data_IF_514884156368
#
_entry.id   IF_514884156368
#
_cell.length_a   1.000
_cell.length_b   1.000
_cell.length_c   1.000
_cell.angle_alpha   90.00
_cell.angle_beta   90.00
_cell.angle_gamma   90.00
#
_symmetry.space_group_name_H-M   'P 1'
#
loop_
_entity.id
_entity.type
_entity.pdbx_description
1 polymer ?
#
# COMPACT_ATOMS: atom_id res chain seq x y z
N UNK A 1 34.36 -1.16 -41.97
CA UNK A 1 34.83 -0.29 -40.27
C UNK A 1 35.01 1.22 -41.26
N UNK A 2 34.35 1.64 -40.50
CA UNK A 2 33.15 1.96 -39.71
C UNK A 2 32.91 3.45 -39.85
N UNK A 3 31.73 3.90 -40.20
CA UNK A 3 30.84 4.73 -40.87
C UNK A 3 30.60 5.66 -39.68
N UNK A 4 31.87 6.52 -39.03
CA UNK A 4 31.25 7.71 -38.29
C UNK A 4 30.48 8.69 -39.02
N UNK A 5 29.74 9.29 -38.46
CA UNK A 5 29.00 10.21 -39.21
C UNK A 5 27.95 10.46 -40.21
N UNK A 6 26.81 10.55 -39.70
CA UNK A 6 25.51 11.57 -39.58
C UNK A 6 24.43 11.17 -39.01
N UNK A 7 24.47 11.43 -37.86
CA UNK A 7 23.23 12.44 -37.91
C UNK A 7 23.64 12.86 -35.95
N UNK A 8 24.00 13.98 -36.18
CA UNK A 8 24.09 14.74 -35.09
C UNK A 8 23.02 16.00 -34.62
N UNK A 9 21.92 14.88 -33.83
CA UNK A 9 21.13 15.95 -32.60
C UNK A 9 21.47 15.68 -31.57
N UNK A 10 22.55 16.76 -30.89
CA UNK A 10 23.40 16.02 -29.64
C UNK A 10 22.29 16.49 -28.99
N UNK A 11 21.74 15.29 -27.97
CA UNK A 11 21.22 15.49 -26.78
C UNK A 11 22.14 16.55 -25.91
N UNK A 12 21.63 17.77 -25.47
CA UNK A 12 22.86 18.89 -24.70
C UNK A 12 22.72 18.57 -23.50
N UNK A 13 23.38 19.07 -22.82
CA UNK A 13 24.26 18.46 -21.22
C UNK A 13 22.91 18.54 -20.27
N UNK A 14 21.94 18.98 -20.64
CA UNK A 14 20.76 19.55 -19.53
C UNK A 14 19.94 17.97 -19.67
N UNK A 15 19.67 17.83 -20.97
CA UNK A 15 19.12 16.07 -21.41
C UNK A 15 19.64 15.24 -20.88
N UNK A 16 21.08 14.98 -20.96
CA UNK A 16 22.39 14.07 -19.96
C UNK A 16 22.16 13.85 -18.61
N UNK A 17 21.78 15.53 -17.89
CA UNK A 17 21.88 16.07 -16.61
C UNK A 17 19.89 15.54 -16.48
N UNK A 18 19.56 15.55 -16.86
CA UNK A 18 17.81 15.09 -16.88
C UNK A 18 17.84 13.39 -16.95
N UNK A 19 18.36 12.45 -17.85
CA UNK A 19 19.18 11.47 -17.63
C UNK A 19 19.63 10.65 -16.38
N UNK A 20 20.44 11.55 -16.04
CA UNK A 20 21.43 11.67 -14.58
C UNK A 20 20.46 11.44 -13.47
N UNK A 21 18.97 12.36 -13.61
CA UNK A 21 18.22 12.54 -12.83
C UNK A 21 17.46 10.88 -12.70
N UNK A 22 17.24 10.03 -13.64
CA UNK A 22 17.14 9.08 -13.73
C UNK A 22 17.80 8.14 -13.02
N UNK A 23 18.94 8.75 -13.10
CA UNK A 23 20.13 7.84 -11.90
C UNK A 23 19.56 7.97 -10.70
N UNK A 24 19.62 9.51 -10.25
CA UNK A 24 18.48 9.49 -8.89
C UNK A 24 17.23 9.15 -8.94
N UNK A 25 16.15 8.97 -9.73
CA UNK A 25 14.92 8.29 -9.45
C UNK A 25 15.02 6.56 -9.57
N UNK A 26 16.58 6.11 -10.31
CA UNK A 26 16.84 4.16 -10.13
C UNK A 26 17.09 4.48 -8.91
N UNK A 27 17.59 5.41 -8.13
CA UNK A 27 18.39 5.28 -6.62
C UNK A 27 17.13 5.09 -6.00
N UNK A 28 16.25 6.21 -5.63
CA UNK A 28 14.99 6.09 -5.43
C UNK A 28 13.94 4.89 -5.58
N UNK A 29 14.17 4.29 -6.51
CA UNK A 29 13.33 3.56 -7.15
C UNK A 29 14.21 2.02 -6.11
N UNK A 30 16.00 2.02 -6.37
CA UNK A 30 16.38 0.82 -5.10
C UNK A 30 15.96 1.31 -3.66
N UNK A 31 15.99 2.84 -3.25
CA UNK A 31 15.69 2.83 -2.06
C UNK A 31 13.96 2.50 -1.93
N UNK A 32 12.99 2.30 -2.39
CA UNK A 32 11.45 2.19 -2.36
C UNK A 32 11.52 1.15 -2.26
N UNK A 33 12.03 0.31 -3.21
CA UNK A 33 12.00 -1.34 -3.70
C UNK A 33 12.87 -2.28 -3.33
N UNK A 34 13.62 -1.78 -2.00
CA UNK A 34 14.09 -2.43 -0.66
C UNK A 34 12.72 -3.17 -0.06
N UNK A 35 11.28 -2.71 -0.37
CA UNK A 35 10.50 -3.12 0.51
C UNK A 35 9.67 -4.08 -0.47
N UNK A 36 9.87 -3.99 -1.93
CA UNK A 36 9.27 -4.85 -2.74
C UNK A 36 9.85 -5.94 -3.60
N UNK A 37 8.65 -7.01 -3.92
CA UNK A 37 9.50 -8.47 -3.84
C UNK A 37 9.71 -8.70 -5.50
N UNK A 38 10.55 -7.79 -6.45
CA UNK A 38 10.81 -8.10 -7.60
C UNK A 38 11.97 -7.50 -8.16
N UNK A 39 13.49 -8.57 -7.88
CA UNK A 39 14.79 -7.85 -7.91
C UNK A 39 14.77 -8.04 -9.42
N UNK A 40 15.60 -6.83 -10.20
CA UNK A 40 15.22 -7.21 -11.23
C UNK A 40 16.69 -6.81 -11.89
N UNK A 41 17.92 -7.03 -12.59
CA UNK A 41 19.07 -6.65 -13.38
C UNK A 41 19.16 -5.12 -13.66
N UNK A 42 20.47 -4.15 -13.34
CA UNK A 42 20.53 -2.92 -13.33
C UNK A 42 20.29 -2.16 -14.90
N UNK A 43 20.79 -3.60 -15.58
CA UNK A 43 21.08 -3.21 -17.16
C UNK A 43 20.29 -3.28 -17.90
N UNK A 44 19.04 -4.25 -18.01
CA UNK A 44 18.01 -4.58 -18.43
C UNK A 44 16.66 -3.85 -18.55
N UNK A 45 16.84 -3.07 -18.63
CA UNK A 45 15.67 -2.42 -18.70
C UNK A 45 15.52 -0.68 -19.81
N UNK A 46 14.79 -0.66 -20.26
CA UNK A 46 14.74 0.77 -21.77
C UNK A 46 13.91 2.09 -20.72
N UNK A 47 14.53 3.11 -21.13
CA UNK A 47 13.77 4.06 -20.43
C UNK A 47 12.50 4.94 -20.36
N UNK A 48 12.01 3.48 -21.59
CA UNK A 48 9.97 3.44 -21.92
C UNK A 48 9.77 2.43 -20.95
N UNK A 49 10.40 1.63 -20.32
CA UNK A 49 10.13 0.75 -19.11
C UNK A 49 9.88 1.55 -18.20
N UNK A 50 10.87 1.90 -17.49
CA UNK A 50 11.59 2.60 -16.22
C UNK A 50 10.20 3.70 -16.35
N UNK A 51 9.82 4.61 -17.03
CA UNK A 51 8.87 5.53 -17.35
C UNK A 51 7.74 4.74 -17.12
N UNK A 52 7.28 4.28 -17.54
CA UNK A 52 6.26 3.43 -17.15
C UNK A 52 5.84 2.79 -16.06
N UNK A 53 6.87 2.53 -15.23
CA UNK A 53 6.71 1.70 -13.66
C UNK A 53 6.91 3.24 -13.00
N UNK A 54 7.60 3.96 -12.89
CA UNK A 54 7.37 5.14 -12.11
C UNK A 54 7.27 6.97 -12.21
N UNK A 55 6.79 7.28 -13.52
CA UNK A 55 7.04 8.54 -14.13
C UNK A 55 5.13 8.11 -14.42
N UNK A 56 4.78 9.19 -15.68
CA UNK A 56 3.29 9.24 -15.76
C UNK A 56 3.38 9.02 -17.32
N UNK A 57 1.84 8.87 -18.19
CA UNK A 57 1.89 8.88 -19.62
C UNK A 57 2.40 9.93 -20.45
N UNK A 58 2.82 11.05 -19.77
CA UNK A 58 3.39 12.81 -20.54
C UNK A 58 4.86 11.86 -20.66
N UNK A 59 5.68 11.05 -20.02
CA UNK A 59 6.74 10.82 -20.09
C UNK A 59 7.08 9.77 -21.13
N UNK A 60 6.15 8.70 -20.74
CA UNK A 60 6.22 7.74 -21.72
C UNK A 60 5.79 8.36 -23.81
N UNK A 61 5.17 9.00 -23.91
CA UNK A 61 4.45 9.61 -24.89
C UNK A 61 5.49 10.27 -25.56
N UNK A 62 6.13 11.17 -24.91
CA UNK A 62 7.24 11.81 -25.06
C UNK A 62 8.40 10.75 -25.39
N UNK A 63 8.58 9.81 -24.94
CA UNK A 63 9.85 8.96 -25.42
C UNK A 63 9.25 7.88 -26.42
N UNK A 64 8.05 7.71 -26.79
CA UNK A 64 7.14 7.19 -28.28
C UNK A 64 7.42 8.13 -28.96
N UNK A 65 7.54 9.41 -29.26
CA UNK A 65 7.42 10.08 -30.18
C UNK A 65 8.81 10.23 -30.63
N UNK A 66 10.01 10.43 -29.43
CA UNK A 66 10.73 10.46 -30.00
C UNK A 66 11.70 8.79 -30.75
N UNK A 67 10.77 7.93 -30.79
CA UNK A 67 11.01 6.42 -31.41
C UNK A 67 11.45 5.38 -30.40
N UNK A 68 11.13 5.74 -29.17
CA UNK A 68 10.55 4.22 -28.31
C UNK A 68 10.24 2.99 -29.07
N UNK A 69 10.67 2.11 -28.49
CA UNK A 69 9.90 1.23 -29.22
C UNK A 69 8.55 0.14 -27.95
N UNK A 70 7.81 0.25 -27.93
CA UNK A 70 6.19 -0.45 -27.13
C UNK A 70 6.55 -1.59 -27.14
N UNK A 71 7.27 -2.31 -28.12
CA UNK A 71 6.91 -3.88 -28.06
C UNK A 71 8.19 -4.89 -27.42
N UNK A 72 8.73 -4.01 -26.66
CA UNK A 72 10.00 -4.57 -26.00
C UNK A 72 9.83 -5.03 -24.85
N UNK A 73 10.23 -5.99 -24.63
CA UNK A 73 9.58 -7.37 -23.42
C UNK A 73 11.18 -7.38 -22.61
N UNK A 74 10.82 -7.10 -21.18
CA UNK A 74 11.82 -7.12 -20.21
C UNK A 74 12.56 -8.62 -20.31
N UNK A 75 13.94 -8.71 -20.69
CA UNK A 75 14.71 -10.00 -21.29
C UNK A 75 13.92 -11.51 -20.47
N UNK A 76 14.74 -10.96 -18.70
CA UNK A 76 14.55 -12.30 -18.10
C UNK A 76 13.09 -12.40 -17.83
N UNK A 77 11.80 -11.84 -17.72
CA UNK A 77 10.37 -12.36 -18.05
C UNK A 77 9.28 -12.83 -19.10
N UNK A 78 9.85 -11.72 -20.08
CA UNK A 78 8.90 -11.42 -21.34
C UNK A 78 7.86 -10.76 -20.81
N UNK A 79 8.07 -9.54 -19.82
CA UNK A 79 7.54 -8.81 -19.28
C UNK A 79 6.88 -7.53 -20.26
N UNK A 80 5.69 -7.10 -20.25
CA UNK A 80 6.28 -6.26 -21.68
C UNK A 80 5.37 -5.05 -21.09
N UNK A 81 5.29 -3.52 -21.44
CA UNK A 81 4.49 -2.33 -20.95
C UNK A 81 3.37 -2.49 -20.62
N UNK A 82 2.72 -3.38 -20.49
CA UNK A 82 1.25 -3.55 -20.01
C UNK A 82 1.58 -3.97 -18.33
N UNK A 83 2.53 -5.19 -18.70
CA UNK A 83 2.95 -5.55 -16.88
C UNK A 83 3.70 -4.50 -16.54
N UNK A 84 4.68 -3.89 -16.62
CA UNK A 84 4.79 -2.70 -16.34
C UNK A 84 3.58 -1.96 -15.88
N UNK A 85 2.63 -1.20 -16.41
CA UNK A 85 1.82 -0.32 -16.02
C UNK A 85 0.54 -0.82 -15.01
N UNK A 86 0.89 -2.35 -15.00
CA UNK A 86 -0.08 -3.10 -14.14
C UNK A 86 0.98 -2.63 -12.61
N UNK A 87 1.95 -2.29 -12.69
CA UNK A 87 2.65 -2.13 -11.34
C UNK A 87 2.99 -1.19 -10.69
N UNK A 88 2.53 -0.44 -11.78
CA UNK A 88 2.43 1.36 -11.67
C UNK A 88 1.04 1.92 -10.72
N UNK A 89 1.37 2.59 -9.35
CA UNK A 89 0.63 2.69 -7.89
C UNK A 89 -0.09 3.92 -8.37
N UNK A 90 0.77 4.60 -8.95
CA UNK A 90 -0.29 6.47 -9.61
C UNK A 90 -0.68 6.76 -10.99
N UNK A 91 -0.53 5.90 -12.15
CA UNK A 91 -0.64 6.50 -13.13
C UNK A 91 -1.16 5.10 -14.11
N UNK A 92 -1.22 4.17 -13.52
CA UNK A 92 -1.24 2.67 -14.19
C UNK A 92 -2.82 2.26 -15.03
N UNK A 93 -3.67 2.78 -14.51
CA UNK A 93 -4.62 2.92 -15.40
C UNK A 93 -4.96 3.83 -16.86
N UNK A 94 -4.44 4.94 -16.76
CA UNK A 94 -3.78 5.70 -17.81
C UNK A 94 -2.88 5.19 -18.86
N UNK A 95 -2.12 4.53 -18.55
CA UNK A 95 -0.76 3.83 -19.09
C UNK A 95 -1.92 2.40 -19.76
N UNK A 96 -2.44 1.78 -19.25
CA UNK A 96 -3.11 0.74 -19.64
C UNK A 96 -3.39 1.12 -20.95
N UNK A 97 -4.73 2.32 -20.68
CA UNK A 97 -5.12 2.61 -21.88
C UNK A 97 -4.84 3.52 -23.13
N UNK A 98 -3.66 4.38 -22.80
CA UNK A 98 -3.00 4.62 -23.46
C UNK A 98 -2.40 3.39 -24.43
N UNK A 99 -1.33 2.56 -23.70
CA UNK A 99 -0.97 1.17 -24.57
C UNK A 99 -1.76 0.68 -25.45
N UNK A 100 -3.37 0.64 -24.91
CA UNK A 100 -4.45 -0.05 -25.86
C UNK A 100 -4.95 0.81 -26.68
N UNK A 101 -4.60 1.86 -26.86
CA UNK A 101 -4.45 2.75 -27.86
C UNK A 101 -3.60 3.27 -29.05
N UNK A 102 -2.53 2.27 -28.82
CA UNK A 102 -1.48 1.67 -29.42
C UNK A 102 -1.35 0.83 -29.94
N UNK A 103 -2.57 -0.24 -29.36
CA UNK A 103 -2.58 -1.74 -30.20
C UNK A 103 -1.90 -2.96 -28.97
N UNK A 104 -1.40 -1.93 -27.78
CA UNK A 104 -0.78 -3.56 -26.87
C UNK A 104 -1.89 -4.08 -26.26
N UNK A 105 -1.62 -5.47 -25.89
CA UNK A 105 -2.80 -6.29 -25.21
C UNK A 105 -2.54 -6.77 -24.30
N UNK A 106 -3.90 -6.24 -23.59
CA UNK A 106 -3.97 -6.01 -21.75
C UNK A 106 -3.52 -7.70 -21.36
N UNK A 107 -4.15 -8.98 -22.03
CA UNK A 107 -4.00 -9.99 -22.03
C UNK A 107 -2.69 -10.81 -22.18
N UNK A 108 -1.35 -9.76 -22.52
CA UNK A 108 0.04 -9.85 -23.22
C UNK A 108 0.16 -11.51 -21.81
N UNK A 109 1.34 -12.50 -22.49
CA UNK A 109 1.89 -13.14 -21.43
C UNK A 109 3.11 -13.20 -21.70
N UNK A 110 3.94 -13.36 -19.83
CA UNK A 110 5.17 -13.29 -19.85
C UNK A 110 5.66 -14.65 -20.50
N UNK A 111 7.01 -14.92 -20.26
CA UNK A 111 7.59 -16.04 -20.22
C UNK A 111 6.92 -17.41 -19.10
N UNK A 112 6.68 -17.00 -17.59
CA UNK A 112 5.62 -18.04 -16.81
C UNK A 112 4.14 -17.91 -17.12
N UNK A 113 3.73 -17.28 -18.24
CA UNK A 113 2.13 -17.51 -18.40
C UNK A 113 1.56 -16.53 -17.60
N UNK A 114 1.59 -15.44 -16.98
CA UNK A 114 1.38 -14.24 -16.19
C UNK A 114 1.09 -13.30 -16.57
N UNK A 115 -0.39 -12.69 -17.50
CA UNK A 115 -0.40 -11.56 -17.39
C UNK A 115 -0.29 -10.37 -16.67
N UNK A 116 -0.70 -8.91 -17.08
CA UNK A 116 -0.79 -7.95 -16.35
C UNK A 116 -1.61 -7.74 -15.29
N UNK A 117 -2.68 -8.78 -14.96
CA UNK A 117 -3.67 -8.75 -14.24
C UNK A 117 -3.19 -9.93 -12.47
N UNK A 118 -2.19 -10.96 -13.04
CA UNK A 118 -1.40 -11.10 -11.96
C UNK A 118 -0.37 -9.88 -11.68
N UNK A 119 0.04 -8.96 -12.28
CA UNK A 119 1.19 -8.63 -11.79
C UNK A 119 0.06 -7.05 -11.39
N UNK A 120 -0.90 -6.71 -11.34
CA UNK A 120 -1.90 -5.98 -10.57
C UNK A 120 -2.14 -6.46 -9.03
N UNK A 121 -2.35 -7.79 -9.32
CA UNK A 121 -2.81 -9.08 -7.80
C UNK A 121 -1.35 -9.19 -7.06
N UNK A 122 -0.20 -9.11 -7.65
CA UNK A 122 1.18 -9.09 -6.75
C UNK A 122 1.33 -7.84 -5.90
N UNK A 123 1.31 -6.98 -6.80
CA UNK A 123 1.08 -5.41 -6.10
C UNK A 123 -0.01 -5.46 -5.40
N UNK A 124 -0.76 -5.94 -5.42
CA UNK A 124 -1.96 -4.91 -4.73
C UNK A 124 -3.07 -3.99 -5.53
N UNK A 125 -2.33 -3.73 -6.38
CA UNK A 125 -3.27 -2.84 -7.37
C UNK A 125 -5.15 -2.83 -7.64
N UNK A 126 -5.78 -2.71 -6.35
CA UNK A 126 -7.04 -2.96 -6.49
C UNK A 126 -7.85 -2.55 -7.68
N UNK A 127 -7.43 -1.17 -7.97
CA UNK A 127 -8.07 -0.42 -9.17
C UNK A 127 -7.67 -1.26 -10.81
N UNK A 128 -6.41 -1.20 -10.83
CA UNK A 128 -5.94 -1.91 -11.87
C UNK A 128 -6.63 -3.15 -12.21
N UNK A 129 -6.33 -3.95 -10.89
CA UNK A 129 -7.18 -5.36 -11.06
C UNK A 129 -8.62 -5.43 -11.47
N UNK A 130 -9.54 -4.41 -11.15
CA UNK A 130 -10.56 -4.02 -11.35
C UNK A 130 -11.06 -3.88 -12.71
N UNK A 131 -10.30 -2.99 -13.22
CA UNK A 131 -10.06 -2.59 -14.90
C UNK A 131 -9.53 -3.75 -15.87
N UNK A 132 -8.84 -4.60 -15.38
CA UNK A 132 -7.65 -5.61 -15.98
C UNK A 132 -9.28 -7.30 -15.84
N UNK A 133 -9.98 -6.92 -14.97
CA UNK A 133 -11.18 -8.31 -15.00
C UNK A 133 -12.18 -7.85 -15.85
N UNK A 134 -12.89 -8.61 -16.65
CA UNK A 134 -13.90 -8.34 -17.35
C UNK A 134 -14.83 -7.79 -16.50
N UNK A 135 -15.68 -6.44 -17.50
CA UNK A 135 -16.54 -5.96 -16.42
C UNK A 135 -18.11 -6.77 -15.59
N UNK A 136 -18.34 -6.46 -14.46
CA UNK A 136 -19.10 -6.79 -13.54
C UNK A 136 -20.62 -7.16 -14.58
N UNK A 137 -21.09 -8.64 -14.71
CA UNK A 137 -22.39 -8.45 -15.12
C UNK A 137 -23.72 -7.54 -14.47
N UNK A 138 -23.93 -6.68 -15.73
CA UNK A 138 -25.43 -6.33 -15.12
C UNK A 138 -26.30 -7.12 -14.35
N UNK A 139 -27.19 -6.86 -13.41
CA UNK A 139 -27.72 -7.84 -12.48
C UNK A 139 -28.99 -8.44 -12.92
N UNK A 140 -28.77 -8.34 -13.90
CA UNK A 140 -30.35 -8.94 -14.74
C UNK A 140 -30.08 -9.99 -15.87
N UNK A 141 -28.26 -10.01 -15.99
CA UNK A 141 -28.44 -11.84 -16.25
C UNK A 141 -27.81 -12.75 -15.60
N UNK A 142 -28.41 -13.63 -14.59
CA UNK A 142 -27.39 -14.67 -14.22
C UNK A 142 -26.42 -15.03 -15.02
N UNK A 143 -25.43 -14.78 -15.01
CA UNK A 143 -24.01 -15.37 -15.82
C UNK A 143 -23.02 -15.42 -15.02
N UNK A 144 -23.15 -16.76 -14.94
CA UNK A 144 -21.84 -17.69 -14.21
C UNK A 144 -21.83 -17.31 -13.14
N UNK A 145 -21.73 -18.62 -12.36
CA UNK A 145 -20.72 -18.09 -10.50
C UNK A 145 -19.16 -17.86 -10.74
N UNK A 146 -18.78 -18.58 -12.09
CA UNK A 146 -17.46 -18.43 -12.15
C UNK A 146 -16.86 -17.16 -12.39
N UNK A 147 -17.06 -16.25 -12.74
CA UNK A 147 -16.73 -14.87 -13.53
C UNK A 147 -16.50 -13.58 -11.69
N UNK A 148 -18.20 -13.90 -10.95
CA UNK A 148 -17.97 -13.59 -9.70
C UNK A 148 -17.05 -14.09 -8.67
N UNK A 149 -17.32 -15.56 -8.92
CA UNK A 149 -16.58 -16.15 -7.39
C UNK A 149 -15.39 -16.59 -8.28
N UNK A 150 -14.30 -15.99 -8.84
CA UNK A 150 -12.84 -15.93 -9.25
C UNK A 150 -12.79 -14.29 -8.90
N UNK A 151 -13.80 -13.12 -9.01
CA UNK A 151 -13.63 -11.64 -8.95
C UNK A 151 -13.26 -12.19 -7.12
N UNK A 152 -14.22 -12.62 -6.35
CA UNK A 152 -14.00 -12.20 -5.07
C UNK A 152 -13.26 -13.05 -4.45
N UNK A 153 -12.46 -14.51 -5.06
CA UNK A 153 -11.64 -15.03 -5.05
C UNK A 153 -10.42 -13.91 -4.76
N UNK A 154 -9.99 -13.61 -5.95
CA UNK A 154 -8.85 -12.50 -5.92
C UNK A 154 -8.88 -11.54 -5.17
N UNK A 155 -9.94 -10.86 -4.78
CA UNK A 155 -10.06 -9.87 -3.74
C UNK A 155 -9.72 -10.47 -2.41
N UNK A 156 -10.47 -11.70 -1.85
CA UNK A 156 -9.60 -12.34 -0.63
C UNK A 156 -8.31 -12.86 -1.08
N UNK A 157 -7.48 -12.71 -1.96
CA UNK A 157 -6.31 -12.94 -1.61
C UNK A 157 -5.40 -12.42 -1.51
N UNK A 158 -5.82 -10.85 -2.19
CA UNK A 158 -4.98 -9.59 -2.15
C UNK A 158 -5.30 -9.21 -0.65
N UNK A 159 -6.47 -9.23 0.12
CA UNK A 159 -7.02 -8.30 1.37
C UNK A 159 -5.78 -9.55 2.31
N UNK A 160 -5.65 -11.05 1.94
CA UNK A 160 -4.85 -11.60 3.04
C UNK A 160 -3.48 -11.63 3.00
N UNK A 161 -3.46 -11.43 1.01
CA UNK A 161 -1.81 -11.12 1.20
C UNK A 161 -1.08 -9.46 2.08
N UNK A 162 -2.29 -8.05 2.01
CA UNK A 162 -2.28 -6.98 2.52
C UNK A 162 -2.27 -7.10 4.22
N UNK A 163 -3.17 -8.28 4.69
CA UNK A 163 -3.12 -8.17 6.24
C UNK A 163 -1.65 -8.73 6.69
N UNK A 164 -1.39 -9.74 6.15
CA UNK A 164 -0.27 -10.56 5.79
C UNK A 164 1.46 -9.70 5.89
N UNK A 165 0.96 -8.91 4.51
CA UNK A 165 1.93 -7.68 4.51
C UNK A 165 1.99 -6.87 6.02
N UNK A 166 1.20 -6.60 6.40
CA UNK A 166 1.21 -5.41 7.94
C UNK A 166 1.60 -5.93 8.63
N UNK A 167 1.13 -7.70 8.78
CA UNK A 167 1.78 -8.47 10.11
C UNK A 167 2.88 -8.60 10.19
N UNK A 168 3.95 -8.85 9.09
CA UNK A 168 5.06 -9.22 8.58
C UNK A 168 6.14 -7.72 9.06
N UNK A 169 5.72 -6.51 8.41
CA UNK A 169 5.95 -5.28 9.03
C UNK A 169 6.52 -5.02 10.36
N UNK A 170 5.32 -5.04 11.15
CA UNK A 170 5.45 -5.45 12.68
C UNK A 170 5.59 -6.43 13.28
N UNK A 171 6.20 -7.31 13.04
CA UNK A 171 6.90 -8.41 13.37
C UNK A 171 8.03 -8.31 14.23
N UNK A 172 8.66 -7.45 13.55
CA UNK A 172 10.12 -6.86 13.44
C UNK A 172 10.17 -6.53 15.52
N UNK A 173 9.10 -6.36 16.29
CA UNK A 173 9.31 -5.91 18.01
C UNK A 173 8.42 -7.13 18.38
N UNK A 174 9.01 -8.52 17.86
CA UNK A 174 8.85 -9.59 18.34
C UNK A 174 7.19 -9.94 19.01
N UNK A 175 6.79 -11.18 18.63
CA UNK A 175 5.20 -11.68 18.60
C UNK A 175 4.61 -11.10 19.18
N UNK A 176 4.09 -9.67 18.82
CA UNK A 176 3.34 -8.82 19.15
C UNK A 176 1.44 -9.38 19.40
N UNK A 177 1.06 -10.45 18.95
CA UNK A 177 -0.02 -11.24 18.80
C UNK A 177 -1.25 -9.86 18.38
N UNK A 178 -0.65 -9.26 17.80
CA UNK A 178 -1.38 -7.69 17.41
C UNK A 178 -2.25 -8.23 15.58
N UNK A 179 -3.47 -8.38 15.44
CA UNK A 179 -4.25 -8.33 14.33
C UNK A 179 -3.61 -7.11 13.36
N UNK A 180 -4.37 -7.22 12.59
CA UNK A 180 -4.22 -5.83 11.12
C UNK A 180 -4.94 -4.44 11.67
N UNK A 181 -5.88 -4.73 12.26
CA UNK A 181 -6.92 -3.55 12.55
C UNK A 181 -5.80 -2.61 14.24
N UNK A 182 -5.64 -3.94 14.88
CA UNK A 182 -4.60 -3.61 15.79
C UNK A 182 -3.08 -2.26 16.04
N UNK A 183 -2.33 -3.17 14.22
CA UNK A 183 -1.48 -2.44 13.62
C UNK A 183 -1.26 -1.20 13.16
N UNK A 184 -3.14 -1.07 12.38
CA UNK A 184 -3.25 0.02 11.93
C UNK A 184 -3.56 1.08 12.91
N UNK A 185 -4.48 0.55 13.76
CA UNK A 185 -4.74 1.62 15.10
C UNK A 185 -3.34 1.91 15.95
N UNK A 186 -2.55 1.34 16.29
CA UNK A 186 -1.59 1.71 16.82
C UNK A 186 -0.19 2.86 15.75
N UNK A 187 -0.44 2.20 14.59
CA UNK A 187 0.31 3.26 13.26
C UNK A 187 -0.30 4.63 13.31
N UNK A 188 -1.61 4.71 13.59
CA UNK A 188 -3.09 6.06 13.60
C UNK A 188 -3.37 6.17 12.29
N UNK A 189 -3.35 5.05 11.28
CA UNK A 189 -3.81 5.48 10.22
C UNK A 189 -5.77 5.08 10.52
N UNK A 190 -6.03 5.92 10.14
CA UNK A 190 -7.64 6.25 10.36
C UNK A 190 -8.46 5.49 9.04
N UNK A 191 -7.55 5.92 7.84
CA UNK A 191 -8.39 5.19 6.60
C UNK A 191 -8.39 3.75 6.20
N UNK A 192 -6.82 3.22 6.55
CA UNK A 192 -6.92 1.74 6.78
C UNK A 192 -8.04 0.69 8.18
N UNK A 193 -7.92 1.84 9.32
CA UNK A 193 -8.68 0.84 10.21
C UNK A 193 -10.13 1.14 9.78
N UNK A 194 -10.72 2.27 9.07
CA UNK A 194 -12.34 2.12 8.20
C UNK A 194 -12.39 1.37 7.04
N UNK A 195 -11.07 0.89 6.11
CA UNK A 195 -11.15 -0.08 5.77
C UNK A 195 -11.22 -1.85 5.98
N UNK A 196 -10.19 -2.07 6.93
CA UNK A 196 -10.28 -3.31 7.63
C UNK A 196 -11.90 -3.68 8.08
N UNK A 197 -12.37 -2.38 8.95
CA UNK A 197 -13.87 -2.31 9.45
C UNK A 197 -14.82 -2.57 8.05
N UNK A 198 -14.63 -2.06 7.25
CA UNK A 198 -15.70 -2.66 5.85
C UNK A 198 -15.27 -3.75 5.37
N UNK A 199 -14.28 -4.50 6.00
CA UNK A 199 -14.15 -5.99 5.49
C UNK A 199 -14.27 -7.03 6.45
N UNK A 200 -15.17 -6.51 7.22
CA UNK A 200 -15.03 -7.58 8.43
C UNK A 200 -14.69 -7.61 9.87
N UNK A 201 -13.45 -7.48 9.94
CA UNK A 201 -12.71 -7.42 10.39
C UNK A 201 -13.22 -6.81 12.27
N UNK A 202 -13.15 -7.96 13.18
CA UNK A 202 -13.63 -7.92 14.37
C UNK A 202 -12.99 -6.76 14.86
N UNK A 203 -13.14 -5.66 15.44
CA UNK A 203 -13.01 -4.53 16.30
C UNK A 203 -13.00 -4.35 17.35
N UNK A 204 -13.42 -5.77 18.11
CA UNK A 204 -13.63 -5.99 19.63
C UNK A 204 -12.58 -6.89 19.84
N UNK A 205 -12.35 -7.45 18.50
CA UNK A 205 -10.85 -8.22 19.07
C UNK A 205 -9.60 -7.60 19.85
N UNK A 206 -9.28 -8.45 20.93
CA UNK A 206 -7.93 -7.97 21.75
C UNK A 206 -6.65 -8.47 20.72
N UNK A 207 -5.79 -7.86 21.29
CA UNK A 207 -4.22 -8.54 20.97
C UNK A 207 -4.08 -9.72 21.67
N UNK A 208 -3.51 -10.86 21.25
CA UNK A 208 -3.34 -12.08 21.97
C UNK A 208 -1.65 -12.14 22.17
N UNK A 209 -1.43 -10.76 22.77
CA UNK A 209 0.64 -10.89 23.49
C UNK A 209 -0.37 -10.78 24.99
N UNK A 210 0.88 -10.61 26.04
CA UNK A 210 0.49 -10.78 27.24
C UNK A 210 0.09 -9.05 28.28
N UNK A 211 -0.43 -8.21 27.11
CA UNK A 211 -1.24 -7.24 27.48
C UNK A 211 -2.85 -7.36 27.26
N UNK A 212 -3.08 -8.19 26.22
CA UNK A 212 -4.88 -8.37 25.54
C UNK A 212 -5.23 -6.64 25.05
N UNK A 213 -4.53 -5.79 24.97
CA UNK A 213 -5.01 -4.19 24.79
C UNK A 213 -5.98 -4.68 23.18
N UNK A 214 -6.95 -3.85 23.72
CA UNK A 214 -7.84 -3.47 22.38
C UNK A 214 -7.51 -2.07 21.14
N UNK A 215 -8.38 -1.44 20.43
CA UNK A 215 -7.56 -0.69 19.75
C UNK A 215 -7.58 0.55 20.21
N UNK A 216 -8.34 1.00 21.62
CA UNK A 216 -7.67 2.53 21.89
C UNK A 216 -6.71 2.21 22.63
N UNK A 217 -6.14 0.90 23.20
CA UNK A 217 -5.04 1.07 23.64
C UNK A 217 -3.60 1.29 22.66
N UNK A 218 -3.91 0.74 21.70
CA UNK A 218 -3.27 0.67 20.46
C UNK A 218 -3.06 2.10 20.05
N UNK A 219 -4.15 2.68 19.90
CA UNK A 219 -3.90 3.87 19.19
C UNK A 219 -3.49 5.11 19.75
N UNK A 220 -3.19 5.01 21.23
CA UNK A 220 -2.88 5.60 22.71
C UNK A 220 -1.24 5.31 22.40
N UNK A 221 -0.65 3.90 21.75
CA UNK A 221 0.75 4.06 21.58
C UNK A 221 1.58 5.17 20.67
N UNK A 222 1.10 5.42 19.51
CA UNK A 222 1.61 6.32 18.73
C UNK A 222 1.94 7.52 19.34
N UNK A 223 3.30 8.46 19.03
CA UNK A 223 3.38 9.96 19.59
C UNK A 223 1.93 10.73 18.74
N UNK A 224 1.80 10.13 17.56
CA UNK A 224 0.97 11.65 16.78
C UNK A 224 -0.28 10.40 16.63
N UNK A 225 -1.74 11.30 16.21
CA UNK A 225 -2.65 11.31 15.55
C UNK A 225 -4.00 9.85 15.92
N UNK A 226 -3.08 9.76 16.74
CA UNK A 226 -4.04 8.43 17.56
C UNK A 226 -5.42 9.23 18.44
N UNK A 227 -5.30 10.69 18.59
CA UNK A 227 -6.80 11.45 19.11
C UNK A 227 -7.85 10.90 17.70
N UNK A 228 -7.42 11.02 16.93
CA UNK A 228 -8.74 10.85 15.71
C UNK A 228 -9.42 9.47 15.44
N UNK A 229 -8.52 8.21 16.36
CA UNK A 229 -8.57 7.05 15.94
C UNK A 229 -9.65 6.92 17.20
N UNK A 230 -9.23 7.66 18.60
CA UNK A 230 -9.68 7.18 19.72
C UNK A 230 -11.14 7.83 19.52
N UNK A 231 -11.45 9.15 18.99
CA UNK A 231 -12.56 9.68 18.42
C UNK A 231 -13.35 9.00 17.96
N UNK A 232 -13.16 8.29 17.00
CA UNK A 232 -13.71 7.30 16.02
C UNK A 232 -14.30 6.29 16.34
N UNK A 233 -13.58 5.51 17.12
CA UNK A 233 -13.52 4.05 18.06
C UNK A 233 -14.79 4.38 19.00
N UNK A 234 -14.74 5.64 19.59
CA UNK A 234 -15.73 5.84 20.51
C UNK A 234 -16.83 6.16 20.01
N UNK A 235 -16.95 7.25 19.49
CA UNK A 235 -18.06 7.15 18.43
C UNK A 235 -18.96 6.79 17.88
N UNK A 236 -17.92 5.65 16.63
CA UNK A 236 -18.67 4.86 16.06
C UNK A 236 -19.23 3.11 16.50
N UNK A 237 -18.20 3.09 17.59
CA UNK A 237 -18.26 1.66 17.83
C UNK A 237 -19.01 1.33 19.25
N UNK A 238 -18.68 3.01 20.23
CA UNK A 238 -19.25 2.75 21.62
C UNK A 238 -17.92 2.12 22.15
N UNK A 239 -16.45 2.22 22.37
CA UNK A 239 -15.45 1.70 23.04
C UNK A 239 -15.75 2.48 24.13
N UNK A 240 -15.62 1.61 25.25
CA UNK A 240 -15.58 1.89 26.93
C UNK A 240 -13.75 3.02 27.06
N UNK A 241 -13.48 3.88 27.30
CA UNK A 241 -12.64 5.04 27.32
C UNK A 241 -11.63 4.16 28.31
N UNK A 242 -12.15 4.11 29.48
CA UNK A 242 -11.87 3.17 30.84
C UNK A 242 -11.48 1.61 30.62
N UNK A 243 -11.65 1.38 29.17
CA UNK A 243 -11.25 -0.28 29.26
C UNK A 243 -9.95 -0.87 29.68
N UNK A 244 -9.68 -1.63 30.86
CA UNK A 244 -8.41 -2.01 30.99
C UNK A 244 -8.68 -3.41 30.26
N UNK A 245 -6.95 -3.01 30.01
CA UNK A 245 -5.98 -4.19 29.35
C UNK A 245 -5.86 -5.32 30.32
N UNK A 246 -5.00 -6.56 30.00
CA UNK A 246 -4.79 -7.33 31.20
C UNK A 246 -4.06 -7.13 32.74
N UNK A 247 -3.12 -6.16 32.05
CA UNK A 247 -2.21 -5.51 33.35
C UNK A 247 -3.19 -4.86 34.10
N UNK A 248 -4.39 -4.08 33.69
CA UNK A 248 -5.33 -3.09 34.54
C UNK A 248 -4.80 -1.59 33.86
N UNK A 249 -4.05 -1.80 32.49
CA UNK A 249 -3.85 -0.65 32.37
C UNK A 249 -5.23 -0.05 31.67
N UNK A 250 -5.22 1.27 31.31
CA UNK A 250 -6.45 2.08 30.88
C UNK A 250 -5.59 2.64 29.21
N UNK A 251 -6.33 2.95 28.39
CA UNK A 251 -5.96 3.93 27.25
C UNK A 251 -5.10 5.14 27.13
N UNK A 252 -5.52 5.77 28.16
CA UNK A 252 -5.27 6.97 29.54
C UNK A 252 -3.59 6.72 29.61
N UNK A 253 -3.77 4.97 30.22
CA UNK A 253 -2.24 5.07 30.97
C UNK A 253 -1.03 4.74 29.85
N UNK A 254 -1.46 3.99 28.63
CA UNK A 254 -0.42 4.07 27.13
C UNK A 254 -0.34 5.33 26.65
N UNK A 255 -1.20 6.22 26.78
CA UNK A 255 -1.19 7.93 26.05
C UNK A 255 -0.07 8.69 26.97
N UNK A 256 0.00 8.69 28.43
CA UNK A 256 0.87 9.35 29.22
C UNK A 256 2.05 8.19 28.89
N UNK A 257 2.19 6.89 29.30
CA UNK A 257 3.62 6.07 28.83
C UNK A 257 4.37 6.60 27.56
N UNK A 258 3.59 6.78 26.93
CA UNK A 258 4.14 7.35 25.09
C UNK A 258 4.46 8.72 25.25
N UNK A 259 4.13 9.63 26.50
CA UNK A 259 3.84 11.07 25.99
C UNK A 259 3.02 12.14 24.84
N UNK A 260 2.08 10.84 24.32
CA UNK A 260 1.16 11.03 23.35
C UNK A 260 -0.03 12.52 24.49
N UNK A 261 0.59 13.45 24.54
CA UNK A 261 -0.60 14.66 25.21
C UNK A 261 -1.93 15.03 24.39
N UNK A 262 -1.53 14.84 22.84
CA UNK A 262 -2.90 15.23 22.18
C UNK A 262 -3.92 14.16 22.37
N UNK A 263 -3.72 12.89 22.24
CA UNK A 263 -4.21 11.69 22.59
C UNK A 263 -5.23 11.47 24.47
N UNK A 264 -3.93 11.62 25.17
CA UNK A 264 -4.43 12.25 26.68
C UNK A 264 -5.59 12.59 26.36
N UNK A 265 -5.35 14.18 26.10
CA UNK A 265 -6.71 15.10 26.44
C UNK A 265 -7.76 14.40 25.71
N UNK A 266 -7.88 14.52 24.13
CA UNK A 266 -8.90 13.93 23.63
C UNK A 266 -9.26 12.48 24.73
N UNK A 267 -9.06 11.65 25.35
CA UNK A 267 -9.25 10.62 26.00
C UNK A 267 -10.27 11.28 27.52
N UNK A 268 -9.44 12.13 28.17
CA UNK A 268 -10.47 12.84 29.30
C UNK A 268 -11.47 13.82 28.74
N UNK A 269 -11.09 14.28 27.56
CA UNK A 269 -12.77 14.74 26.74
C UNK A 269 -13.81 13.81 26.61
N UNK A 270 -13.70 12.51 26.09
CA UNK A 270 -14.65 11.29 26.18
C UNK A 270 -14.95 11.18 27.69
N UNK A 271 -14.18 11.44 28.29
CA UNK A 271 -14.58 11.02 29.56
C UNK A 271 -13.51 9.68 30.54
N UNK A 272 -12.52 9.89 30.15
CA UNK A 272 -11.55 8.91 30.98
C UNK A 272 -11.48 9.18 32.14
N UNK A 273 -11.48 8.26 32.94
CA UNK A 273 -11.09 8.67 34.66
C UNK A 273 -9.86 8.78 35.11
N UNK A 274 -9.18 9.86 35.07
CA UNK A 274 -8.04 10.46 35.51
C UNK A 274 -7.26 9.65 37.13
N UNK A 275 -8.68 9.45 37.88
CA UNK A 275 -8.53 8.50 38.94
C UNK A 275 -7.96 7.31 38.90
N UNK A 276 -8.08 6.45 37.74
CA UNK A 276 -7.41 5.38 37.61
C UNK A 276 -6.03 5.52 37.15
N UNK A 277 -5.49 6.60 36.64
CA UNK A 277 -3.80 6.65 36.72
C UNK A 277 -3.00 7.07 38.28
N UNK A 278 -4.11 7.38 39.12
CA UNK A 278 -3.29 7.82 40.48
C UNK A 278 -3.42 6.17 41.45
N UNK A 279 -4.33 5.15 41.03
CA UNK A 279 -4.59 4.05 41.56
C UNK A 279 -3.64 3.26 41.09
N UNK A 280 -2.90 3.05 40.33
CA UNK A 280 -1.83 2.20 39.31
C UNK A 280 -0.15 2.85 40.33
N UNK A 281 0.11 3.45 40.82
CA UNK A 281 1.15 3.59 41.71
C UNK A 281 1.79 5.01 40.95
N UNK A 282 1.23 5.83 39.74
CA UNK A 282 1.85 6.49 39.06
C UNK A 282 1.54 8.10 39.63
N UNK A 283 2.96 8.54 40.58
CA UNK A 283 2.95 9.50 41.71
C UNK A 283 2.58 11.08 40.77
N UNK A 284 1.63 11.64 40.97
CA UNK A 284 1.80 13.14 40.40
C UNK A 284 2.79 13.48 39.01
N UNK A 285 2.27 13.78 38.01
CA UNK A 285 2.58 15.15 36.98
C UNK A 285 1.72 16.38 37.86
N UNK A 286 3.20 16.51 38.42
CA UNK A 286 3.49 18.23 38.95
C UNK A 286 3.48 19.03 38.00
#
# INVERSE_FOLDING_TARGET
MSYENNLTGKMDSDELNKLIGVKSTLDAFYTINKKSFIEFERDSLTPLQVATMIDGVEMCRNLIEEGADVNVEIEELGATLMHCAALNEEHGLDLLDYFSSLGLKLDAKDKFGNGPLQYAIRANNSKIVERLLPPKCPEEEKSTETTESQYLSILAEMKLKQEKRLLADFDVFGNSGMSAIHVAAMLSDLDMCKWLLSDGVDVRSLTKNKCEDNVLHCAAKNKSHGQELVQYFVSEFGFDVDAKDKLGLTPLHRALDMENIETAEELLKLGADLALIKAAGWTQIN
#
